data_IF_399590618572
#
_entry.id   IF_399590618572
#
_cell.length_a   1.000
_cell.length_b   1.000
_cell.length_c   1.000
_cell.angle_alpha   90.00
_cell.angle_beta   90.00
_cell.angle_gamma   90.00
#
_symmetry.space_group_name_H-M   'P 1'
#
loop_
_entity.id
_entity.type
_entity.pdbx_description
1 polymer ?
#
# COMPACT_ATOMS: atom_id res chain seq x y z
N UNK A 1 -18.97 -12.13 -3.20
CA UNK A 1 -17.09 -11.73 -3.21
C UNK A 1 -16.87 -13.66 -3.19
N UNK A 2 -15.89 -13.86 -4.07
CA UNK A 2 -15.21 -15.37 -3.73
C UNK A 2 -13.73 -15.09 -3.33
N UNK A 3 -13.39 -14.16 -1.94
CA UNK A 3 -12.07 -14.11 -1.46
C UNK A 3 -12.20 -15.33 -0.25
N UNK A 4 -10.68 -15.77 -0.51
CA UNK A 4 -10.14 -16.95 0.39
C UNK A 4 -8.75 -16.44 0.98
N UNK A 5 -8.17 -15.82 0.69
CA UNK A 5 -7.15 -14.68 1.59
C UNK A 5 -6.96 -13.69 1.42
N UNK A 6 -6.77 -12.98 2.72
CA UNK A 6 -6.54 -11.53 2.78
C UNK A 6 -5.13 -11.38 3.39
N UNK A 7 -4.15 -10.82 2.73
CA UNK A 7 -2.62 -10.32 3.39
C UNK A 7 -2.99 -8.74 3.68
N UNK A 8 -2.43 -8.48 4.57
CA UNK A 8 -2.22 -6.70 4.81
C UNK A 8 -0.46 -7.09 5.41
N UNK A 9 0.07 -6.18 4.91
CA UNK A 9 1.55 -5.87 4.60
C UNK A 9 1.57 -4.27 5.01
N UNK A 10 2.71 -4.22 6.00
CA UNK A 10 3.49 -3.26 6.41
C UNK A 10 4.62 -3.30 5.66
N UNK A 11 5.28 -1.80 5.04
CA UNK A 11 6.03 -2.35 4.05
C UNK A 11 7.15 -1.16 4.44
N UNK A 12 8.34 -1.83 4.13
CA UNK A 12 9.94 -0.89 4.36
C UNK A 12 10.50 -1.18 3.18
N UNK A 13 10.98 -0.26 3.08
CA UNK A 13 12.43 -0.45 2.61
C UNK A 13 13.29 -1.36 2.79
N UNK A 14 13.58 -1.38 4.20
CA UNK A 14 13.89 -2.42 4.71
C UNK A 14 13.68 -3.71 5.21
N UNK A 15 13.79 -4.91 4.12
CA UNK A 15 13.23 -6.11 4.09
C UNK A 15 13.23 -6.52 5.53
N UNK A 16 14.08 -6.57 6.51
CA UNK A 16 13.57 -6.66 8.06
C UNK A 16 12.67 -6.31 8.80
N UNK A 17 12.05 -5.21 7.83
CA UNK A 17 10.68 -4.14 8.52
C UNK A 17 9.62 -4.48 7.92
N UNK A 18 9.74 -5.19 7.05
CA UNK A 18 8.23 -6.04 6.23
C UNK A 18 7.79 -6.80 7.01
N UNK A 19 6.50 -6.27 7.55
CA UNK A 19 5.54 -7.66 7.85
C UNK A 19 4.33 -7.84 7.17
N UNK A 20 3.76 -8.71 7.93
CA UNK A 20 2.44 -8.89 7.39
C UNK A 20 1.03 -9.91 8.28
N UNK A 21 0.08 -9.37 7.96
CA UNK A 21 -1.17 -10.43 8.71
C UNK A 21 -1.51 -10.99 7.48
N UNK A 22 -2.13 -12.46 7.85
CA UNK A 22 -2.94 -13.16 6.86
C UNK A 22 -3.83 -13.85 7.48
N UNK A 23 -4.85 -13.21 6.56
CA UNK A 23 -6.58 -13.77 7.19
C UNK A 23 -6.76 -15.43 6.08
N UNK A 24 -7.13 -16.30 6.13
CA UNK A 24 -7.43 -17.09 5.33
C UNK A 24 -8.86 -17.90 5.42
N UNK A 25 -9.51 -17.82 4.94
CA UNK A 25 -11.48 -18.47 4.86
C UNK A 25 -11.13 -20.02 4.93
N UNK A 26 -11.98 -19.96 6.16
CA UNK A 26 -12.21 -22.04 6.51
C UNK A 26 -13.90 -22.09 6.21
N UNK A 27 -14.05 -22.67 5.26
CA UNK A 27 -15.82 -22.29 5.22
C UNK A 27 -16.52 -21.11 5.41
N UNK A 28 -17.25 -21.20 6.72
CA UNK A 28 -17.69 -19.81 6.46
C UNK A 28 -16.97 -18.74 7.71
N UNK A 29 -15.94 -19.00 8.10
CA UNK A 29 -15.10 -18.48 9.14
C UNK A 29 -13.51 -17.62 8.59
N UNK A 30 -12.86 -16.91 8.86
CA UNK A 30 -11.52 -16.47 8.88
C UNK A 30 -10.60 -16.62 10.26
N UNK A 31 -9.83 -17.27 9.66
CA UNK A 31 -8.69 -17.43 10.71
C UNK A 31 -7.71 -16.40 10.14
N UNK A 32 -7.17 -15.63 11.28
CA UNK A 32 -6.26 -14.94 11.21
C UNK A 32 -4.91 -15.83 11.55
N UNK A 33 -4.35 -15.05 11.26
CA UNK A 33 -2.67 -15.82 11.64
C UNK A 33 -1.76 -14.48 12.36
N UNK A 34 -0.96 -14.73 13.20
CA UNK A 34 -0.17 -13.57 14.02
C UNK A 34 0.77 -13.22 12.94
N UNK A 35 0.80 -11.35 13.15
CA UNK A 35 2.21 -11.02 12.18
C UNK A 35 3.11 -11.95 12.03
N UNK A 36 3.65 -11.86 10.57
CA UNK A 36 5.02 -12.66 10.64
C UNK A 36 5.78 -11.81 9.71
N UNK A 37 7.19 -12.00 9.39
CA UNK A 37 7.82 -11.41 8.18
C UNK A 37 7.15 -11.74 6.67
N UNK A 38 7.45 -10.72 6.51
CA UNK A 38 7.16 -11.00 4.21
C UNK A 38 7.98 -12.12 3.65
N UNK A 39 8.90 -11.55 4.30
CA UNK A 39 10.25 -12.92 3.54
C UNK A 39 10.28 -12.52 2.29
N UNK A 40 10.50 -13.93 1.14
CA UNK A 40 11.01 -12.86 -0.05
C UNK A 40 9.97 -12.75 -0.72
N UNK A 41 9.98 -11.89 -1.90
CA UNK A 41 8.93 -11.15 -2.95
C UNK A 41 8.75 -11.81 -3.48
N UNK A 42 9.57 -12.32 -4.38
CA UNK A 42 9.29 -13.17 -5.24
C UNK A 42 8.59 -14.63 -5.79
N UNK A 43 8.68 -15.05 -4.26
CA UNK A 43 7.39 -16.34 -4.18
C UNK A 43 6.20 -15.94 -3.33
N UNK A 44 5.89 -14.62 -2.93
CA UNK A 44 4.84 -13.95 -1.77
C UNK A 44 3.27 -14.22 -2.27
N UNK A 45 3.38 -14.16 -3.72
CA UNK A 45 2.00 -13.90 -4.09
C UNK A 45 1.67 -15.79 -4.51
N UNK A 46 2.44 -16.65 -4.73
CA UNK A 46 2.10 -17.96 -4.83
C UNK A 46 2.05 -19.05 -3.61
N UNK A 47 2.76 -18.08 -2.30
CA UNK A 47 2.47 -18.89 -1.14
C UNK A 47 1.33 -18.66 -0.31
N UNK A 48 1.13 -17.30 -0.82
CA UNK A 48 -0.22 -16.63 -0.67
C UNK A 48 -1.49 -17.33 -0.88
N UNK A 49 -1.64 -17.51 -2.39
CA UNK A 49 -2.35 -18.41 -2.97
C UNK A 49 -2.93 -20.09 -2.63
N UNK A 50 -1.37 -20.32 -2.10
CA UNK A 50 -1.44 -21.86 -1.34
C UNK A 50 -1.91 -22.12 -0.44
N UNK A 51 -2.08 -21.14 0.02
CA UNK A 51 -3.11 -20.81 1.76
C UNK A 51 -4.53 -21.11 1.55
N UNK A 52 -5.01 -21.15 0.13
CA UNK A 52 -6.70 -20.90 -0.04
C UNK A 52 -6.49 -22.41 -0.28
N UNK A 53 -7.57 -23.35 -0.09
CA UNK A 53 -8.30 -24.55 -0.52
C UNK A 53 -8.79 -24.23 -1.42
N UNK A 54 -8.91 -23.13 -2.39
CA UNK A 54 -10.38 -22.84 -3.60
C UNK A 54 -9.17 -22.10 -4.14
N UNK A 55 -9.65 -22.06 -5.98
CA UNK A 55 -9.66 -20.94 -6.40
C UNK A 55 -9.85 -19.53 -6.31
N UNK A 56 -10.24 -19.57 -5.03
CA UNK A 56 -10.89 -17.55 -4.63
C UNK A 56 -9.91 -16.97 -4.91
N UNK A 57 -10.48 -15.78 -5.05
CA UNK A 57 -9.86 -14.58 -4.93
C UNK A 57 -8.55 -14.69 -3.71
N UNK A 58 -7.52 -14.02 -3.87
CA UNK A 58 -6.44 -13.17 -3.26
C UNK A 58 -6.48 -11.96 -3.16
N UNK A 59 -6.67 -11.32 -1.85
CA UNK A 59 -7.12 -9.89 -1.82
C UNK A 59 -4.97 -9.70 -0.73
N UNK A 60 -4.82 -8.22 -1.38
CA UNK A 60 -2.94 -7.62 -0.66
C UNK A 60 -3.18 -6.24 -0.72
N UNK A 61 -3.23 -6.35 0.77
CA UNK A 61 -2.63 -4.13 0.83
C UNK A 61 -1.90 -4.36 1.13
N UNK A 62 -1.29 -2.90 0.66
CA UNK A 62 0.38 -2.48 1.07
C UNK A 62 -0.05 -1.07 1.61
N UNK A 63 0.68 -0.60 2.53
CA UNK A 63 0.57 0.34 3.21
C UNK A 63 1.66 1.60 2.49
N UNK A 64 2.23 0.90 1.25
CA UNK A 64 2.84 1.93 0.15
C UNK A 64 1.85 2.65 -0.31
N UNK A 65 2.34 3.66 -0.77
CA UNK A 65 1.14 4.47 -2.28
C UNK A 65 1.44 3.61 -3.15
N UNK A 66 0.11 3.60 -3.50
CA UNK A 66 -0.23 3.04 -5.25
C UNK A 66 -1.23 3.70 -6.07
N UNK A 67 -0.59 3.76 -7.30
CA UNK A 67 -1.21 5.17 -8.49
C UNK A 67 -0.43 6.90 -8.15
N UNK A 68 -0.97 7.53 -9.22
CA UNK A 68 0.22 9.12 -9.24
C UNK A 68 -0.50 10.15 -9.03
N UNK A 69 0.24 11.14 -8.50
CA UNK A 69 -0.74 12.07 -8.64
C UNK A 69 -1.04 12.72 -10.09
N UNK A 70 -2.15 13.28 -10.38
CA UNK A 70 -3.12 13.15 -11.53
C UNK A 70 -2.31 13.85 -12.59
N UNK A 71 -1.79 15.01 -12.02
CA UNK A 71 -0.73 16.69 -12.68
C UNK A 71 0.08 16.08 -13.20
N UNK A 72 0.73 15.56 -12.25
CA UNK A 72 2.33 14.20 -12.86
C UNK A 72 1.92 13.28 -13.83
N UNK A 73 0.62 12.99 -13.69
CA UNK A 73 0.30 11.74 -14.61
C UNK A 73 0.33 12.02 -15.82
N UNK A 74 -0.63 13.37 -16.28
CA UNK A 74 -1.13 13.53 -17.36
C UNK A 74 0.29 14.62 -18.05
N UNK A 75 1.09 15.39 -17.42
CA UNK A 75 2.32 15.38 -17.81
C UNK A 75 3.58 13.88 -18.68
N UNK A 76 3.42 12.85 -17.72
CA UNK A 76 3.87 12.11 -18.21
C UNK A 76 3.56 11.67 -19.80
N UNK A 77 2.50 12.03 -20.07
CA UNK A 77 1.48 11.51 -21.65
C UNK A 77 0.93 9.72 -21.51
N UNK A 78 1.51 9.07 -20.51
CA UNK A 78 0.90 7.44 -20.36
C UNK A 78 -0.54 7.84 -20.54
N UNK A 79 -1.73 7.24 -21.12
CA UNK A 79 -2.98 7.26 -20.75
C UNK A 79 -3.72 6.68 -19.76
N UNK A 80 -2.69 5.33 -18.54
CA UNK A 80 -2.85 5.03 -17.29
C UNK A 80 -1.94 4.73 -16.43
N UNK A 81 -2.28 4.36 -15.08
CA UNK A 81 -1.79 3.94 -14.82
C UNK A 81 -1.23 2.65 -14.81
N UNK A 82 -1.67 1.56 -15.68
CA UNK A 82 -1.02 0.18 -15.92
C UNK A 82 -0.09 0.68 -17.15
N UNK A 83 -0.36 1.76 -18.34
CA UNK A 83 0.44 1.58 -18.61
C UNK A 83 1.67 2.67 -18.66
N UNK A 84 1.50 3.28 -17.20
CA UNK A 84 2.80 3.60 -16.48
C UNK A 84 3.63 2.77 -16.19
N UNK A 85 3.19 1.97 -15.47
CA UNK A 85 3.93 0.73 -14.95
C UNK A 85 4.72 -0.07 -15.62
N UNK A 86 4.11 -0.42 -16.81
CA UNK A 86 4.33 -1.23 -17.60
C UNK A 86 5.57 -0.45 -18.04
N UNK A 87 5.82 1.06 -18.50
CA UNK A 87 6.81 1.81 -19.07
C UNK A 87 8.46 1.92 -18.04
N UNK A 88 7.28 2.30 -16.97
CA UNK A 88 8.66 2.68 -15.66
C UNK A 88 10.01 1.77 -16.16
N UNK A 89 10.72 2.07 -15.46
CA UNK A 89 12.15 0.90 -15.89
C UNK A 89 12.87 0.68 -16.98
N UNK A 90 12.02 1.00 -18.42
CA UNK A 90 12.23 1.07 -19.90
C UNK A 90 13.17 2.33 -19.90
N UNK A 91 13.29 2.24 -21.28
CA UNK A 91 14.79 2.86 -21.52
C UNK A 91 14.19 4.53 -21.35
N UNK A 92 13.23 5.14 -21.95
CA UNK A 92 12.72 6.49 -21.57
C UNK A 92 12.28 6.75 -19.57
N UNK A 93 12.69 5.73 -19.23
CA UNK A 93 11.67 5.79 -17.77
C UNK A 93 12.82 5.12 -16.75
N UNK A 94 13.91 4.96 -17.22
CA UNK A 94 15.23 3.98 -16.88
C UNK A 94 15.02 3.95 -15.21
N UNK A 95 15.54 5.83 -14.96
CA UNK A 95 15.76 6.12 -13.64
C UNK A 95 14.75 6.54 -12.82
N UNK A 96 13.60 6.15 -12.95
CA UNK A 96 12.26 6.31 -12.29
C UNK A 96 12.56 6.09 -11.10
N UNK A 97 12.86 4.99 -10.89
CA UNK A 97 12.69 4.63 -9.15
C UNK A 97 13.99 5.56 -9.05
N UNK A 98 15.02 5.96 -9.45
CA UNK A 98 15.96 6.97 -8.88
C UNK A 98 15.75 7.90 -8.36
N UNK A 99 16.32 7.92 -6.65
CA UNK A 99 16.35 9.29 -6.12
C UNK A 99 17.15 10.26 -6.25
N UNK A 100 16.96 11.75 -6.69
CA UNK A 100 17.25 12.41 -6.86
C UNK A 100 18.27 12.86 -6.07
N UNK A 101 20.22 13.25 -6.03
CA UNK A 101 20.69 13.92 -5.21
C UNK A 101 20.34 15.46 -5.13
N UNK A 102 20.66 16.20 -6.03
CA UNK A 102 20.63 17.52 -6.27
C UNK A 102 19.02 17.53 -6.65
N UNK A 103 18.75 18.98 -7.00
CA UNK A 103 17.33 19.98 -7.26
C UNK A 103 17.61 19.73 -8.84
N UNK A 104 18.67 19.49 -9.36
CA UNK A 104 18.98 19.69 -11.05
C UNK A 104 18.74 18.54 -11.53
N UNK A 105 18.42 17.56 -10.93
CA UNK A 105 18.51 15.90 -11.17
C UNK A 105 17.13 15.38 -11.31
N UNK A 106 16.18 16.73 -10.92
CA UNK A 106 14.39 16.35 -10.45
C UNK A 106 14.23 16.49 -11.93
N UNK A 107 13.69 15.15 -12.87
CA UNK A 107 12.87 15.30 -14.14
C UNK A 107 11.72 14.38 -14.31
N UNK A 108 11.14 14.68 -14.89
CA UNK A 108 10.04 13.67 -15.44
C UNK A 108 9.86 12.46 -14.89
N UNK A 109 11.00 11.83 -15.54
CA UNK A 109 11.55 10.44 -15.88
C UNK A 109 12.99 10.12 -14.27
N UNK A 110 12.70 10.86 -13.32
CA UNK A 110 13.82 10.54 -12.01
C UNK A 110 12.96 11.68 -11.36
N UNK A 111 11.56 11.44 -10.69
CA UNK A 111 10.68 12.66 -9.54
C UNK A 111 11.00 12.16 -8.52
N UNK A 112 11.99 11.32 -8.21
CA UNK A 112 11.38 11.14 -6.38
C UNK A 112 12.95 12.29 -5.40
N UNK A 113 12.62 12.83 -5.09
CA UNK A 113 13.95 13.74 -4.07
C UNK A 113 13.32 14.13 -2.69
N UNK A 114 14.41 14.38 -1.90
CA UNK A 114 15.72 13.98 -2.05
C UNK A 114 16.26 12.62 -1.72
N UNK A 115 17.31 12.07 -2.05
CA UNK A 115 18.51 11.25 -1.76
C UNK A 115 18.65 11.31 -0.31
N UNK A 116 19.37 12.38 0.36
CA UNK A 116 19.56 13.19 1.59
C UNK A 116 19.10 14.29 1.80
N UNK A 117 19.05 14.91 3.50
CA UNK A 117 19.01 16.00 4.04
C UNK A 117 19.85 16.90 3.98
N UNK A 118 20.12 17.94 3.59
CA UNK A 118 20.72 19.26 3.14
C UNK A 118 20.03 20.10 2.20
N UNK A 119 19.80 21.20 2.67
CA UNK A 119 19.13 22.41 1.77
C UNK A 119 17.78 22.38 0.86
N UNK A 120 17.34 21.15 1.00
CA UNK A 120 16.31 20.86 0.31
C UNK A 120 15.00 20.96 0.35
N UNK A 121 13.96 21.30 -0.32
CA UNK A 121 12.98 21.58 -0.22
C UNK A 121 11.88 21.87 -1.36
N UNK A 122 10.71 21.03 -0.74
CA UNK A 122 9.32 20.98 -1.63
C UNK A 122 9.03 21.46 -2.47
N UNK A 123 9.43 22.68 -2.95
CA UNK A 123 9.14 23.81 -3.75
C UNK A 123 10.30 23.07 -4.98
N UNK A 124 10.99 22.73 -4.83
CA UNK A 124 12.42 22.05 -6.02
C UNK A 124 11.76 21.30 -6.65
N UNK A 125 10.58 20.17 -5.84
CA UNK A 125 10.00 19.39 -6.93
C UNK A 125 8.74 20.16 -7.99
N UNK A 126 8.31 20.88 -7.38
CA UNK A 126 7.04 21.94 -7.92
C UNK A 126 7.79 22.69 -9.04
N UNK A 127 9.30 23.18 -8.62
CA UNK A 127 9.72 23.82 -9.80
C UNK A 127 10.26 22.82 -11.33
N UNK A 128 11.12 21.86 -10.69
CA UNK A 128 11.31 20.88 -11.90
C UNK A 128 10.40 19.84 -12.02
N UNK A 129 9.15 20.00 -11.86
CA UNK A 129 7.91 19.24 -12.93
C UNK A 129 6.79 19.68 -13.10
N UNK A 130 7.49 21.43 -13.47
CA UNK A 130 6.30 22.19 -13.40
C UNK A 130 4.85 22.45 -12.97
N UNK A 131 4.65 22.49 -11.76
CA UNK A 131 3.26 22.19 -11.13
C UNK A 131 3.23 23.36 -10.25
N UNK A 132 2.19 24.25 -10.15
CA UNK A 132 1.66 25.06 -9.86
C UNK A 132 1.81 25.48 -7.94
N UNK A 133 1.39 24.51 -7.46
CA UNK A 133 1.27 24.10 -6.25
C UNK A 133 1.57 22.28 -6.01
N UNK A 134 1.91 22.28 -4.62
CA UNK A 134 2.68 21.12 -3.98
C UNK A 134 0.93 19.96 -3.88
N UNK A 135 0.03 20.59 -4.11
CA UNK A 135 -1.46 19.95 -3.46
C UNK A 135 -1.59 19.14 -5.36
N UNK A 136 -1.10 20.09 -6.30
CA UNK A 136 -0.79 19.05 -7.79
C UNK A 136 -0.13 17.66 -7.93
N UNK A 137 1.10 17.87 -6.72
CA UNK A 137 2.16 16.26 -6.28
C UNK A 137 1.13 15.74 -5.76
N UNK A 138 -0.05 16.12 -4.65
CA UNK A 138 -0.79 14.79 -4.33
C UNK A 138 -1.34 13.78 -4.33
N UNK A 139 -1.95 12.96 -4.70
CA UNK A 139 -3.48 12.23 -5.06
C UNK A 139 -4.30 12.66 -4.13
N UNK A 140 -5.59 12.53 -5.06
CA UNK A 140 -7.26 12.85 -4.72
C UNK A 140 -6.94 12.44 -2.66
N UNK A 141 -6.79 11.46 -2.78
CA UNK A 141 -6.67 10.71 -1.61
C UNK A 141 -5.69 11.40 -0.70
N UNK A 142 -4.56 11.85 -0.55
CA UNK A 142 -3.71 12.39 -0.33
C UNK A 142 -3.98 13.96 0.76
N UNK A 143 -5.54 14.29 -0.68
CA UNK A 143 -5.48 15.95 0.15
C UNK A 143 -6.31 16.03 1.10
N UNK A 144 -6.11 17.09 2.09
CA UNK A 144 -6.41 17.40 3.17
C UNK A 144 -8.15 17.13 2.87
N UNK A 145 -8.49 16.76 4.02
CA UNK A 145 -10.32 17.01 4.54
C UNK A 145 -10.30 17.56 5.59
N UNK A 146 -11.84 17.83 6.02
CA UNK A 146 -12.08 18.53 7.14
C UNK A 146 -11.85 18.14 8.32
N UNK A 147 -11.15 17.08 8.11
CA UNK A 147 -10.70 16.36 9.65
C UNK A 147 -9.76 16.00 9.56
N UNK A 148 -8.61 16.31 8.53
CA UNK A 148 -7.24 15.64 8.35
C UNK A 148 -6.21 16.73 7.84
N UNK A 149 -5.14 17.18 7.78
CA UNK A 149 -4.31 17.49 6.60
C UNK A 149 -4.20 17.04 5.29
N UNK A 150 -3.27 17.21 4.69
CA UNK A 150 -2.68 16.66 3.40
C UNK A 150 -1.66 15.79 3.96
N UNK A 151 -2.03 14.51 3.35
CA UNK A 151 -0.72 13.31 3.80
C UNK A 151 0.36 13.07 3.42
N UNK A 152 1.21 12.48 3.07
CA UNK A 152 2.68 12.25 2.52
C UNK A 152 2.68 12.48 1.14
N UNK A 153 3.65 13.33 0.25
CA UNK A 153 3.82 13.32 -1.05
C UNK A 153 4.34 12.15 -1.39
N UNK A 154 4.13 11.46 -2.66
CA UNK A 154 4.60 10.00 -2.93
C UNK A 154 6.15 10.83 -3.34
N UNK A 155 6.42 11.84 -4.12
CA UNK A 155 7.75 12.05 -4.67
C UNK A 155 8.62 12.52 -3.44
N UNK A 156 7.97 13.16 -2.30
CA UNK A 156 9.33 13.28 -1.48
C UNK A 156 9.78 11.96 -0.41
N UNK A 157 11.10 12.12 -0.31
CA UNK A 157 11.54 10.91 0.25
C UNK A 157 12.29 11.00 1.75
N UNK A 158 12.39 12.27 2.38
CA UNK A 158 13.10 12.36 3.29
C UNK A 158 11.86 12.70 5.11
N UNK A 159 12.44 12.33 5.87
CA UNK A 159 11.67 12.72 7.38
C UNK A 159 10.37 11.15 7.79
N UNK A 160 9.95 11.51 8.64
CA UNK A 160 9.22 10.81 9.22
C UNK A 160 7.61 10.48 7.88
N UNK A 161 7.74 10.88 6.75
CA UNK A 161 6.64 11.20 5.28
C UNK A 161 7.37 10.33 4.42
N UNK A 162 8.37 9.88 4.23
CA UNK A 162 9.11 9.21 3.10
C UNK A 162 8.08 7.88 2.99
N UNK A 163 7.63 8.03 2.51
CA UNK A 163 6.24 6.95 1.66
C UNK A 163 6.73 6.49 0.68
N UNK A 164 7.60 7.39 -0.61
CA UNK A 164 7.99 7.36 -1.62
C UNK A 164 9.36 6.05 -1.84
N UNK A 165 9.98 6.06 -0.84
CA UNK A 165 11.13 5.18 -0.54
C UNK A 165 10.06 3.50 -0.81
N UNK A 166 8.85 3.26 0.19
CA UNK A 166 8.75 2.23 0.21
C UNK A 166 7.70 1.92 -1.16
N UNK A 167 7.11 3.14 -1.61
CA UNK A 167 6.70 2.85 -2.96
C UNK A 167 7.59 2.52 -4.26
N UNK A 168 8.71 3.21 -4.09
CA UNK A 168 10.05 2.61 -4.83
C UNK A 168 9.85 0.78 -4.65
N UNK A 169 10.45 0.55 -3.27
CA UNK A 169 10.46 -0.76 -3.34
C UNK A 169 8.91 -1.90 -3.61
N UNK A 170 8.44 -1.48 -3.44
CA UNK A 170 6.73 -2.35 -3.08
C UNK A 170 6.27 -1.67 -4.84
N UNK A 171 6.79 -1.12 -5.66
CA UNK A 171 6.40 -1.01 -6.74
C UNK A 171 7.40 -2.03 -8.10
N UNK A 172 8.77 -1.75 -7.52
CA UNK A 172 9.78 -3.08 -8.04
C UNK A 172 10.15 -4.49 -7.69
N UNK A 173 9.08 -4.49 -6.22
CA UNK A 173 9.17 -5.95 -5.83
C UNK A 173 8.32 -7.09 -6.16
N UNK A 174 6.69 -6.13 -6.18
CA UNK A 174 5.49 -6.89 -6.16
C UNK A 174 4.98 -5.94 -7.23
N UNK A 175 4.63 -5.07 -7.70
CA UNK A 175 3.35 -4.52 -8.63
C UNK A 175 4.33 -4.73 -9.86
N UNK A 176 5.62 -4.20 -10.24
CA UNK A 176 5.87 -4.61 -12.09
C UNK A 176 6.10 -6.25 -12.25
N UNK A 177 6.72 -6.85 -11.33
CA UNK A 177 7.11 -8.24 -12.04
C UNK A 177 5.57 -9.18 -12.33
N UNK A 178 4.60 -8.82 -11.29
CA UNK A 178 3.62 -9.36 -11.56
C UNK A 178 2.33 -8.34 -12.05
N UNK A 179 2.95 -7.46 -13.01
CA UNK A 179 1.69 -6.31 -13.76
C UNK A 179 0.93 -6.83 -14.16
N UNK A 180 1.16 -7.98 -15.25
CA UNK A 180 0.25 -8.78 -16.17
C UNK A 180 -0.88 -9.49 -15.15
N UNK A 181 -0.63 -9.91 -14.04
CA UNK A 181 -1.57 -11.00 -13.17
C UNK A 181 -2.21 -9.93 -11.83
N UNK A 182 -1.78 -8.65 -11.95
CA UNK A 182 -2.59 -8.24 -11.08
C UNK A 182 -3.54 -7.57 -11.41
N UNK A 183 -4.75 -7.43 -10.71
CA UNK A 183 -6.02 -6.40 -10.77
C UNK A 183 -5.19 -5.54 -9.87
N UNK A 184 -5.06 -3.93 -10.11
CA UNK A 184 -5.13 -2.75 -9.39
C UNK A 184 -5.96 -2.41 -8.73
N UNK A 185 -7.10 -2.64 -7.36
CA UNK A 185 -7.77 -1.53 -7.05
C UNK A 185 -7.41 -0.16 -6.81
N UNK A 186 -8.14 1.30 -6.97
CA UNK A 186 -9.41 1.22 -7.53
C UNK A 186 -9.42 1.45 -9.09
N UNK A 187 -7.95 1.25 -9.98
CA UNK A 187 -7.82 1.70 -11.39
C UNK A 187 -8.48 0.76 -11.85
N UNK A 188 -8.97 -0.82 -11.93
CA UNK A 188 -9.23 -1.73 -13.11
C UNK A 188 -10.79 -2.01 -12.39
N UNK A 189 -11.14 -0.93 -11.83
CA UNK A 189 -12.63 -1.72 -11.58
C UNK A 189 -13.51 -1.04 -9.72
N UNK A 190 -14.26 -1.68 -10.04
CA UNK A 190 -15.13 -1.78 -8.71
C UNK A 190 -14.51 -2.78 -7.98
N UNK A 191 -14.49 -3.05 -6.52
CA UNK A 191 -13.84 -4.38 -5.98
C UNK A 191 -14.62 -5.32 -6.09
N UNK A 192 -16.12 -5.15 -6.18
CA UNK A 192 -16.86 -6.52 -6.32
C UNK A 192 -16.56 -6.94 -7.94
N UNK A 193 -16.12 -6.25 -8.62
CA UNK A 193 -16.21 -6.97 -9.80
C UNK A 193 -14.91 -7.04 -10.04
N UNK A 194 -13.68 -7.02 -9.04
CA UNK A 194 -12.18 -7.69 -9.24
C UNK A 194 -12.26 -8.97 -8.28
N UNK A 195 -13.19 -9.37 -7.84
CA UNK A 195 -13.06 -10.04 -6.45
C UNK A 195 -13.45 -12.02 -7.43
N UNK A 196 -12.86 -11.97 -8.52
CA UNK A 196 -13.63 -13.47 -9.18
C UNK A 196 -12.42 -14.90 -8.54
N UNK A 197 -12.85 -15.06 -8.89
CA UNK A 197 -11.59 -16.80 -8.61
C UNK A 197 -10.92 -16.10 -9.79
N UNK A 198 -9.40 -17.32 -9.11
CA UNK A 198 -8.23 -16.85 -9.59
C UNK A 198 -7.18 -15.16 -9.59
N UNK A 199 -8.07 -14.47 -9.62
CA UNK A 199 -7.41 -13.25 -9.23
C UNK A 199 -6.74 -12.77 -7.94
N UNK A 200 -5.49 -11.78 -8.28
CA UNK A 200 -4.86 -11.24 -7.30
C UNK A 200 -4.89 -9.66 -7.78
N UNK A 201 -6.31 -9.22 -6.47
CA UNK A 201 -5.87 -8.02 -6.20
C UNK A 201 -5.03 -7.10 -5.10
N UNK A 202 -4.58 -5.99 -5.79
CA UNK A 202 -3.61 -5.31 -4.91
C UNK A 202 -4.18 -3.94 -4.75
N UNK A 203 -4.46 -3.53 -3.50
CA UNK A 203 -4.84 -2.21 -2.85
C UNK A 203 -3.99 -1.48 -2.02
N UNK A 204 -4.26 -0.49 -2.44
CA UNK A 204 -3.12 0.54 -0.95
C UNK A 204 -4.23 0.53 0.27
N UNK A 205 -3.56 -0.20 1.07
CA UNK A 205 -4.00 -0.09 2.93
C UNK A 205 -5.68 -0.69 2.76
N UNK A 206 -5.81 -2.11 3.04
CA UNK A 206 -6.86 -2.40 3.20
C UNK A 206 -8.13 -1.39 4.68
N UNK A 207 -7.73 -0.82 5.18
CA UNK A 207 -8.54 0.31 5.95
C UNK A 207 -9.54 1.19 4.71
N UNK A 208 -9.11 1.48 3.36
CA UNK A 208 -9.99 2.20 2.43
C UNK A 208 -11.05 1.04 1.86
N UNK A 209 -10.86 -0.65 1.94
CA UNK A 209 -12.47 -0.83 2.47
C UNK A 209 -13.44 -0.55 3.11
N UNK A 210 -12.73 -0.41 4.27
CA UNK A 210 -13.63 0.05 5.69
C UNK A 210 -14.39 1.26 5.42
N UNK A 211 -14.14 2.13 4.44
CA UNK A 211 -14.13 3.57 4.04
C UNK A 211 -15.54 3.38 3.17
N UNK A 212 -16.09 2.32 2.59
CA UNK A 212 -17.13 1.87 2.09
C UNK A 212 -18.26 1.40 3.20
N UNK A 213 -17.95 1.11 4.06
CA UNK A 213 -19.23 1.34 5.30
C UNK A 213 -18.23 1.69 6.66
N UNK A 214 -18.30 3.13 7.03
CA UNK A 214 -18.18 3.92 8.14
C UNK A 214 -16.56 4.56 8.63
N UNK A 215 -16.09 5.67 8.88
CA UNK A 215 -15.74 5.84 9.09
C UNK A 215 -15.13 6.47 10.82
N UNK A 216 -13.78 6.53 11.58
CA UNK A 216 -13.83 7.39 12.40
C UNK A 216 -12.08 7.48 12.68
N UNK A 217 -11.35 8.15 13.23
CA UNK A 217 -10.34 9.22 13.64
C UNK A 217 -9.21 8.80 14.90
N UNK A 218 -8.39 9.13 14.62
CA UNK A 218 -7.60 9.60 15.70
C UNK A 218 -6.64 8.06 16.80
N UNK A 219 -5.72 8.31 17.16
CA UNK A 219 -4.26 8.70 17.50
C UNK A 219 -2.77 7.97 17.84
N UNK A 220 -2.14 8.80 18.63
CA UNK A 220 -0.71 8.23 17.83
C UNK A 220 0.21 7.08 18.23
N UNK A 221 1.74 6.64 17.76
CA UNK A 221 2.75 6.09 17.91
C UNK A 221 2.55 4.93 18.66
N UNK A 222 3.31 3.74 18.19
CA UNK A 222 4.16 2.55 19.30
C UNK A 222 3.70 1.19 19.62
N UNK A 223 3.09 0.76 18.25
CA UNK A 223 3.24 -1.00 18.17
C UNK A 223 2.70 -1.61 16.52
N UNK A 224 3.69 -1.86 15.99
CA UNK A 224 3.19 -2.08 14.73
C UNK A 224 2.06 -3.49 14.40
N UNK A 225 3.40 -4.77 15.37
CA UNK A 225 2.35 -5.74 15.37
C UNK A 225 0.60 -5.82 15.81
N UNK A 226 0.31 -4.61 16.44
CA UNK A 226 -1.77 -4.58 17.26
C UNK A 226 -2.24 -4.15 16.07
N UNK A 227 -1.59 -3.07 15.13
CA UNK A 227 -2.64 -2.31 13.90
C UNK A 227 -2.41 -3.20 12.61
N UNK A 228 -2.03 -4.11 12.38
CA UNK A 228 -2.07 -5.10 11.15
C UNK A 228 -3.01 -6.14 11.17
N UNK A 229 -2.81 -6.95 12.48
CA UNK A 229 -4.53 -7.63 13.19
C UNK A 229 -5.70 -7.22 13.19
N UNK A 230 -5.69 -5.89 13.83
CA UNK A 230 -6.70 -5.01 14.10
C UNK A 230 -6.98 -4.73 12.41
N UNK A 231 -6.99 -3.84 12.28
CA UNK A 231 -7.20 -3.41 10.63
C UNK A 231 -7.94 -4.64 10.06
N UNK A 232 -7.15 -6.15 9.58
CA UNK A 232 -7.50 -7.03 8.99
C UNK A 232 -8.80 -7.38 9.77
N UNK A 233 -8.86 -7.52 10.77
CA UNK A 233 -9.71 -8.06 11.36
C UNK A 233 -11.07 -6.82 11.80
N UNK A 234 -11.12 -5.36 11.59
CA UNK A 234 -12.30 -4.71 10.91
C UNK A 234 -12.52 -4.96 9.74
N UNK A 235 -11.71 -5.01 8.71
CA UNK A 235 -11.66 -5.29 6.85
C UNK A 235 -13.25 -6.70 7.27
N UNK A 236 -12.61 -7.22 7.57
CA UNK A 236 -13.47 -9.03 7.83
C UNK A 236 -14.74 -8.51 8.36
N UNK A 237 -14.82 -7.78 9.79
CA UNK A 237 -15.98 -7.63 10.24
C UNK A 237 -17.42 -7.08 9.68
N UNK A 238 -16.48 -6.06 8.86
CA UNK A 238 -17.38 -4.74 8.32
C UNK A 238 -18.32 -5.46 6.80
N UNK A 239 -17.56 -6.96 6.51
CA UNK A 239 -18.41 -7.62 5.81
C UNK A 239 -19.39 -8.58 6.51
N UNK A 240 -19.59 -8.42 7.74
CA UNK A 240 -21.00 -9.04 7.81
C UNK A 240 -20.61 -10.65 8.74
N UNK A 241 -18.89 -11.06 8.60
CA UNK A 241 -18.44 -12.69 8.82
C UNK A 241 -18.07 -12.58 10.24
N UNK A 242 -18.48 -13.96 10.95
CA UNK A 242 -18.24 -14.04 12.32
C UNK A 242 -16.72 -14.22 12.41
N UNK A 243 -16.30 -13.41 13.33
CA UNK A 243 -14.20 -14.27 13.58
C UNK A 243 -14.07 -14.62 14.69
N UNK A 244 -13.42 -15.81 14.24
CA UNK A 244 -13.54 -16.68 15.59
C UNK A 244 -11.54 -16.42 15.71
N UNK A 245 -11.35 -15.80 17.26
CA UNK A 245 -10.06 -15.52 17.52
C UNK A 245 -9.39 -16.74 17.44
N UNK A 246 -8.17 -17.35 17.35
CA UNK A 246 -7.52 -18.42 17.58
C UNK A 246 -6.89 -17.75 18.91
N UNK A 247 -6.48 -19.14 19.68
CA UNK A 247 -5.78 -19.23 21.25
C UNK A 247 -4.88 -18.48 21.55
N UNK A 248 -4.04 -18.22 20.55
CA UNK A 248 -3.11 -17.31 19.93
C UNK A 248 -3.71 -15.21 20.17
N UNK A 249 -4.62 -15.29 19.37
CA UNK A 249 -5.28 -13.72 19.35
C UNK A 249 -6.32 -13.64 20.64
N UNK A 250 -6.39 -14.73 21.98
CA UNK A 250 -6.84 -14.70 23.04
C UNK A 250 -6.16 -14.48 24.07
N UNK A 251 -5.09 -15.01 24.01
CA UNK A 251 -3.61 -14.71 24.48
C UNK A 251 -3.34 -12.98 25.07
N UNK A 252 -3.30 -13.07 23.53
CA UNK A 252 -2.48 -11.66 23.63
C UNK A 252 -3.54 -10.55 23.78
N UNK A 253 -5.13 -10.38 23.83
CA UNK A 253 -6.02 -9.53 23.59
C UNK A 253 -6.22 -9.37 25.74
N UNK A 254 -5.51 -10.09 25.94
CA UNK A 254 -5.13 -10.34 28.18
C UNK A 254 -4.06 -9.29 28.67
N UNK A 255 -2.95 -9.55 27.41
CA UNK A 255 -1.79 -8.90 27.50
C UNK A 255 -1.93 -7.34 27.25
N UNK A 256 -2.59 -7.27 26.14
CA UNK A 256 -2.94 -5.63 25.81
C UNK A 256 -3.32 -4.75 27.02
N UNK A 257 -4.78 -5.47 27.56
CA UNK A 257 -5.52 -5.09 28.42
C UNK A 257 -4.65 -5.16 29.76
N UNK A 258 -3.54 -5.16 30.31
CA UNK A 258 -2.95 -5.24 31.51
C UNK A 258 -1.48 -4.41 31.10
N UNK A 259 -1.60 -3.76 30.15
CA UNK A 259 -0.33 -3.05 30.12
C UNK A 259 -0.62 -1.37 30.77
N UNK A 260 -1.37 -1.19 31.66
CA UNK A 260 -1.69 -0.17 32.21
C UNK A 260 -1.22 -0.21 33.85
N UNK A 261 -0.18 -0.19 33.67
CA UNK A 261 1.18 1.04 34.42
C UNK A 261 1.67 1.00 34.21
#
# INVERSE_FOLDING_TARGET
MSVAVIAHCDWSIDRKKRWMCVAVRQATKWILSAPEPVGETNDLIPRLRSCAETDAALLMGFDFPIGLPAAYGKALGLANFRSALRAFGGERFARWFDVAEHRNDIAIDRPFYPMRPGGTQRRHLFDALGVGSGRELLRRCERATADRGDACMLFWTLGGNQVGKAAISGWREIIIPNVSELVLWPFDGSLADLTKPGATVVLKRIQEMSTVNLAFRGAPCGASDSRLAAVLLEAISSDGWPTAPTSAARRWRRRSLMGLA
#
